data_IF_336397642388
#
_entry.id   IF_336397642388
#
_cell.length_a   1.000
_cell.length_b   1.000
_cell.length_c   1.000
_cell.angle_alpha   90.00
_cell.angle_beta   90.00
_cell.angle_gamma   90.00
#
_symmetry.space_group_name_H-M   'P 1'
#
loop_
_entity.id
_entity.type
_entity.pdbx_description
1 polymer ?
#
# COMPACT_ATOMS: atom_id res chain seq x y z
N UNK A 1 9.97 26.57 -6.31
CA UNK A 1 9.66 25.17 -7.30
C UNK A 1 8.43 24.53 -6.90
N UNK A 2 7.78 24.12 -7.82
CA UNK A 2 6.33 23.36 -7.79
C UNK A 2 6.52 23.13 -6.22
N UNK A 3 5.08 22.59 -5.47
CA UNK A 3 4.91 22.27 -4.61
C UNK A 3 5.77 22.62 -3.21
N UNK A 4 6.31 23.76 -3.41
CA UNK A 4 6.98 24.07 -2.35
C UNK A 4 6.62 24.83 -1.07
N UNK A 5 6.16 24.21 -0.06
CA UNK A 5 5.89 25.03 1.05
C UNK A 5 6.30 26.47 1.94
N UNK A 6 5.71 27.57 1.30
CA UNK A 6 5.93 28.80 1.45
C UNK A 6 5.06 29.68 2.56
N UNK A 7 5.71 30.76 2.80
CA UNK A 7 5.04 31.67 3.50
C UNK A 7 4.48 32.36 2.36
N UNK A 8 3.28 33.46 2.15
CA UNK A 8 2.98 34.27 1.07
C UNK A 8 2.24 35.09 1.66
N UNK A 9 2.50 36.83 1.31
CA UNK A 9 1.99 37.89 1.92
C UNK A 9 0.88 37.81 0.81
N UNK A 10 -0.44 37.68 1.19
CA UNK A 10 -1.77 38.19 0.21
C UNK A 10 -1.95 39.77 0.00
N UNK A 11 -1.63 40.30 -1.16
CA UNK A 11 -1.06 42.18 -2.08
C UNK A 11 -2.58 42.08 -2.36
N UNK A 12 -3.57 41.17 -3.11
CA UNK A 12 -4.75 41.50 -3.98
C UNK A 12 -5.58 41.29 -3.30
N UNK A 13 -6.30 42.25 -3.30
CA UNK A 13 -8.28 41.73 -2.14
C UNK A 13 -9.51 41.43 -3.40
N UNK A 14 -9.29 41.83 -4.87
CA UNK A 14 -9.93 41.23 -5.75
C UNK A 14 -9.61 39.72 -6.31
N UNK A 15 -8.74 39.49 -6.35
CA UNK A 15 -7.61 38.20 -7.02
C UNK A 15 -6.73 38.15 -6.05
N UNK A 16 -6.80 36.71 -5.38
CA UNK A 16 -5.96 36.34 -4.20
C UNK A 16 -4.85 36.15 -4.42
N UNK A 17 -4.25 37.23 -5.05
CA UNK A 17 -2.98 37.26 -5.48
C UNK A 17 -1.62 37.80 -4.45
N UNK A 18 -0.26 37.21 -4.22
CA UNK A 18 0.41 36.77 -3.34
C UNK A 18 1.65 36.93 -3.23
N UNK A 19 2.58 37.67 -3.04
CA UNK A 19 4.35 37.34 -2.88
C UNK A 19 5.14 36.16 -1.72
N UNK A 20 5.36 35.69 -2.17
CA UNK A 20 6.71 34.73 -1.44
C UNK A 20 7.18 35.25 -0.70
N UNK A 21 7.25 35.38 0.90
CA UNK A 21 8.09 36.42 1.60
C UNK A 21 9.46 34.94 2.22
N UNK A 22 8.78 33.77 2.57
CA UNK A 22 9.67 32.81 3.24
C UNK A 22 9.23 31.72 2.59
N UNK A 23 10.62 30.65 2.08
CA UNK A 23 10.27 29.39 1.85
C UNK A 23 10.65 28.82 2.72
N UNK A 24 9.73 27.26 3.63
CA UNK A 24 9.59 27.06 4.65
C UNK A 24 10.20 25.06 4.34
N UNK A 25 9.82 25.00 3.47
CA UNK A 25 10.09 23.73 3.10
C UNK A 25 10.08 23.18 1.19
N UNK A 26 11.39 22.61 0.98
CA UNK A 26 11.25 22.82 -0.48
C UNK A 26 10.71 21.27 -0.62
N UNK A 27 9.91 20.80 -1.73
CA UNK A 27 8.99 19.98 -1.93
C UNK A 27 10.01 18.64 -3.08
N UNK A 28 10.95 19.31 -3.89
CA UNK A 28 12.04 18.66 -4.53
C UNK A 28 13.35 18.78 -4.16
N UNK A 29 14.16 18.00 -3.27
CA UNK A 29 15.60 17.89 -3.01
C UNK A 29 16.34 17.10 -4.28
N UNK A 30 15.60 16.13 -4.39
CA UNK A 30 16.35 15.57 -5.49
C UNK A 30 15.60 15.42 -7.21
N UNK A 31 16.20 15.01 -8.19
CA UNK A 31 15.66 15.60 -9.31
C UNK A 31 15.98 14.16 -10.68
N UNK A 32 14.94 13.43 -11.00
CA UNK A 32 15.82 12.97 -12.32
C UNK A 32 15.56 13.80 -13.45
N UNK A 33 17.06 13.65 -14.17
CA UNK A 33 16.97 14.18 -16.08
C UNK A 33 18.19 13.74 -16.75
N UNK A 34 18.47 13.91 -17.62
CA UNK A 34 19.30 13.98 -18.23
C UNK A 34 20.28 14.59 -18.60
N UNK A 35 21.45 14.08 -17.91
CA UNK A 35 22.85 15.14 -18.47
C UNK A 35 23.13 15.36 -19.52
N UNK A 36 23.62 16.72 -19.56
CA UNK A 36 24.23 17.32 -20.54
C UNK A 36 25.48 17.72 -20.42
N UNK A 37 26.87 17.27 -21.02
CA UNK A 37 28.23 17.37 -20.92
C UNK A 37 28.71 18.72 -22.01
N UNK A 38 28.85 19.47 -21.88
CA UNK A 38 29.34 20.37 -23.31
C UNK A 38 30.87 20.76 -22.62
N UNK A 39 31.34 20.78 -23.84
CA UNK A 39 33.15 21.73 -23.43
C UNK A 39 33.21 22.77 -21.96
N UNK A 40 32.28 23.18 -21.88
CA UNK A 40 32.19 24.46 -21.29
C UNK A 40 31.34 23.91 -20.16
N UNK A 41 30.50 23.53 -19.89
CA UNK A 41 29.69 23.40 -18.82
C UNK A 41 28.88 22.42 -18.91
N UNK A 42 28.17 21.80 -17.69
CA UNK A 42 27.50 20.15 -17.51
C UNK A 42 26.09 20.78 -16.92
N UNK A 43 24.91 20.23 -17.44
CA UNK A 43 23.69 20.72 -16.96
C UNK A 43 22.69 19.35 -16.73
N UNK A 44 21.59 19.39 -16.15
CA UNK A 44 20.73 18.00 -16.41
C UNK A 44 19.82 18.69 -16.38
N UNK A 45 19.10 17.89 -17.38
CA UNK A 45 17.53 18.33 -17.92
C UNK A 45 16.58 17.82 -16.93
N UNK A 46 16.16 18.27 -16.44
CA UNK A 46 14.86 17.36 -15.30
C UNK A 46 13.76 16.76 -16.79
N UNK A 47 13.65 15.56 -16.39
CA UNK A 47 12.25 14.89 -17.53
C UNK A 47 11.10 15.30 -16.70
N UNK A 48 10.54 16.09 -15.82
CA UNK A 48 9.45 16.80 -15.62
C UNK A 48 9.07 18.02 -15.98
N UNK A 49 8.24 17.91 -17.40
CA UNK A 49 8.08 19.42 -17.14
C UNK A 49 7.72 20.52 -16.49
N UNK A 50 7.67 20.78 -15.29
CA UNK A 50 6.64 21.27 -14.27
C UNK A 50 7.79 22.12 -13.85
N UNK A 51 9.49 21.76 -13.87
CA UNK A 51 10.67 21.98 -14.07
C UNK A 51 11.28 22.38 -15.00
N UNK A 52 10.99 24.02 -15.40
CA UNK A 52 11.03 24.73 -16.55
C UNK A 52 12.87 24.99 -16.49
N UNK A 53 13.29 24.66 -15.78
CA UNK A 53 15.04 24.69 -15.29
C UNK A 53 15.91 23.92 -15.71
N UNK A 54 17.10 24.28 -16.64
CA UNK A 54 18.25 23.00 -15.98
C UNK A 54 19.20 23.32 -15.11
N UNK A 55 19.50 21.98 -14.41
CA UNK A 55 20.77 22.28 -13.01
C UNK A 55 22.23 22.48 -13.59
N UNK A 56 22.92 23.39 -13.31
CA UNK A 56 24.10 23.44 -12.99
C UNK A 56 24.72 22.37 -12.44
N UNK A 57 26.10 21.45 -13.25
CA UNK A 57 26.84 20.40 -12.33
C UNK A 57 28.27 20.61 -12.72
N UNK A 58 28.39 21.02 -11.45
CA UNK A 58 30.59 21.67 -11.51
C UNK A 58 30.75 20.32 -12.31
N UNK A 59 31.88 20.22 -12.59
CA UNK A 59 32.70 19.25 -13.03
C UNK A 59 33.08 18.29 -11.53
N UNK A 60 33.60 18.28 -10.28
CA UNK A 60 34.01 17.64 -9.40
C UNK A 60 32.31 16.94 -8.86
N UNK A 61 31.23 17.02 -9.51
CA UNK A 61 29.73 16.98 -8.96
C UNK A 61 29.16 15.44 -9.84
N UNK A 62 30.01 15.62 -10.84
CA UNK A 62 29.24 14.67 -12.32
C UNK A 62 29.22 13.52 -11.92
N UNK A 63 29.84 12.87 -10.49
CA UNK A 63 29.70 11.78 -10.07
C UNK A 63 29.98 10.32 -11.21
N UNK A 64 30.92 10.94 -11.75
CA UNK A 64 31.46 9.69 -13.24
C UNK A 64 30.36 9.08 -14.21
N UNK A 65 29.46 10.50 -14.38
CA UNK A 65 28.01 10.65 -15.43
C UNK A 65 28.85 10.84 -16.57
N UNK A 66 27.88 9.74 -17.89
CA UNK A 66 28.86 10.35 -19.23
C UNK A 66 27.76 11.20 -19.98
N UNK A 67 28.01 12.23 -21.22
CA UNK A 67 27.05 12.64 -21.77
C UNK A 67 26.08 11.66 -22.20
N UNK A 68 24.45 12.27 -21.84
CA UNK A 68 23.96 11.66 -22.41
C UNK A 68 23.05 10.40 -21.71
N UNK A 69 23.37 10.40 -20.36
CA UNK A 69 22.75 9.74 -19.61
C UNK A 69 22.01 10.12 -18.92
N UNK A 70 21.10 9.02 -18.21
CA UNK A 70 20.02 9.63 -17.51
C UNK A 70 20.75 9.46 -16.14
N UNK A 71 20.41 10.67 -15.15
CA UNK A 71 20.69 10.79 -13.47
C UNK A 71 20.31 11.32 -12.36
N UNK A 72 19.87 10.69 -11.25
CA UNK A 72 19.12 11.45 -10.37
C UNK A 72 20.63 12.04 -9.74
N UNK A 73 20.07 13.73 -9.46
CA UNK A 73 20.60 14.80 -9.36
C UNK A 73 20.01 15.05 -7.61
N UNK A 74 21.20 15.29 -6.75
CA UNK A 74 20.31 16.39 -5.57
C UNK A 74 20.70 17.63 -5.67
N UNK A 75 19.59 18.70 -5.44
CA UNK A 75 19.89 20.15 -5.49
C UNK A 75 21.00 20.66 -4.30
N UNK A 76 22.11 21.04 -5.28
CA UNK A 76 22.77 22.48 -4.09
C UNK A 76 22.21 23.35 -4.18
N UNK A 77 21.44 23.98 -5.07
CA UNK A 77 21.01 25.56 -4.95
C UNK A 77 19.63 25.65 -5.81
N UNK A 78 18.72 26.33 -5.63
CA UNK A 78 17.27 26.38 -6.09
C UNK A 78 17.50 27.93 -6.85
N UNK A 79 16.59 27.81 -8.05
CA UNK A 79 16.58 28.73 -9.08
C UNK A 79 16.70 30.09 -7.95
N UNK A 80 17.16 31.25 -8.60
CA UNK A 80 17.04 32.99 -8.62
C UNK A 80 17.30 33.63 -9.47
N UNK A 81 16.31 34.52 -9.17
CA UNK A 81 16.32 36.26 -10.09
C UNK A 81 17.98 35.82 -10.92
N UNK A 82 18.95 35.82 -10.31
CA UNK A 82 20.24 35.89 -10.92
C UNK A 82 20.82 34.71 -11.13
N UNK A 83 20.99 33.53 -10.29
CA UNK A 83 21.43 32.33 -10.21
C UNK A 83 21.06 31.04 -11.51
N UNK A 84 21.15 30.34 -12.06
CA UNK A 84 20.83 29.28 -12.42
C UNK A 84 20.88 28.42 -11.16
N UNK A 85 19.60 27.17 -11.21
CA UNK A 85 19.76 26.22 -10.19
C UNK A 85 21.41 25.51 -10.39
N UNK A 86 21.71 24.63 -9.41
CA UNK A 86 22.55 23.69 -9.46
C UNK A 86 22.97 22.43 -8.24
N UNK A 87 22.96 21.57 -9.06
CA UNK A 87 22.88 20.41 -8.49
C UNK A 87 24.16 19.11 -8.49
N UNK A 88 24.07 18.48 -7.53
CA UNK A 88 25.19 16.99 -8.06
C UNK A 88 24.74 15.94 -8.35
N UNK A 89 25.44 14.92 -9.18
CA UNK A 89 24.96 13.59 -9.47
C UNK A 89 25.23 12.90 -8.43
N UNK A 90 24.37 12.23 -7.57
CA UNK A 90 24.33 11.04 -6.67
C UNK A 90 23.95 9.80 -7.17
N UNK A 91 23.75 9.31 -8.00
CA UNK A 91 23.09 8.27 -9.26
C UNK A 91 23.18 8.61 -10.57
N UNK A 92 23.75 7.64 -10.91
CA UNK A 92 23.59 7.52 -12.81
C UNK A 92 22.43 6.28 -12.73
N UNK A 93 21.62 6.56 -13.61
CA UNK A 93 20.67 5.37 -13.80
C UNK A 93 20.88 4.40 -14.79
N UNK A 94 21.33 3.07 -14.79
CA UNK A 94 21.30 1.99 -16.02
C UNK A 94 20.36 1.63 -16.93
N UNK A 95 20.39 2.04 -18.32
CA UNK A 95 19.45 2.01 -19.37
C UNK A 95 17.94 2.06 -19.30
N UNK A 96 17.88 3.86 -18.91
CA UNK A 96 16.35 4.33 -18.73
C UNK A 96 15.18 4.27 -19.38
N UNK A 97 15.64 3.12 -20.27
CA UNK A 97 14.61 3.16 -21.56
C UNK A 97 14.25 2.12 -20.91
N UNK A 98 14.44 1.06 -20.37
CA UNK A 98 14.01 -0.06 -19.07
C UNK A 98 12.75 0.25 -18.40
N UNK A 99 11.45 0.02 -18.02
CA UNK A 99 10.43 -0.11 -17.32
C UNK A 99 10.68 -0.04 -15.72
N UNK A 100 12.23 -0.99 -15.39
CA UNK A 100 12.41 -1.15 -14.15
C UNK A 100 13.38 0.19 -13.58
N UNK A 101 14.01 0.71 -14.41
CA UNK A 101 14.59 2.02 -13.96
C UNK A 101 13.59 3.33 -13.82
N UNK A 102 12.90 3.45 -14.48
CA UNK A 102 11.61 4.18 -14.56
C UNK A 102 11.21 4.23 -13.27
N UNK A 103 10.88 2.81 -12.60
CA UNK A 103 10.01 2.93 -11.17
C UNK A 103 11.37 3.40 -10.24
N UNK A 104 12.84 2.82 -10.78
CA UNK A 104 13.98 3.55 -9.53
C UNK A 104 14.09 5.29 -9.54
N UNK A 105 13.78 5.53 -10.42
CA UNK A 105 13.91 7.15 -10.84
C UNK A 105 12.74 7.58 -10.38
N UNK A 106 10.96 7.23 -10.25
CA UNK A 106 10.09 7.87 -9.43
C UNK A 106 11.18 7.62 -8.01
N UNK A 107 11.21 6.17 -7.57
CA UNK A 107 11.35 6.00 -5.59
C UNK A 107 12.55 7.00 -5.32
N UNK A 108 13.26 7.22 -6.24
CA UNK A 108 14.57 8.42 -5.97
C UNK A 108 14.03 9.69 -6.09
N UNK A 109 13.42 10.21 -6.78
CA UNK A 109 12.82 11.16 -6.72
C UNK A 109 11.85 11.99 -5.90
N UNK A 110 10.84 10.89 -5.59
CA UNK A 110 10.10 11.13 -4.79
C UNK A 110 10.72 10.55 -3.54
N UNK A 111 11.89 10.17 -3.05
CA UNK A 111 12.92 9.98 -1.94
C UNK A 111 11.86 8.69 -1.33
N UNK A 112 11.20 8.05 -2.04
CA UNK A 112 10.67 6.82 -0.86
C UNK A 112 11.89 6.09 -0.09
N UNK A 113 11.14 5.95 1.04
CA UNK A 113 12.04 4.77 2.00
C UNK A 113 11.83 3.17 1.32
N UNK A 114 12.75 2.72 0.27
CA UNK A 114 12.80 1.70 0.13
C UNK A 114 13.66 0.53 0.76
N UNK A 115 14.33 0.74 1.41
CA UNK A 115 15.65 -0.20 2.16
C UNK A 115 15.35 0.01 3.66
N UNK A 116 15.09 -0.70 4.43
CA UNK A 116 14.97 -1.02 6.16
C UNK A 116 16.29 -0.41 6.46
N UNK A 117 16.30 0.08 7.69
CA UNK A 117 17.61 0.12 8.43
C UNK A 117 17.66 -1.07 8.98
N UNK A 118 19.22 -1.14 9.56
CA UNK A 118 19.82 -2.71 9.64
C UNK A 118 19.11 -2.71 11.47
N UNK A 119 18.83 -1.53 12.47
CA UNK A 119 18.22 -1.93 13.25
C UNK A 119 16.75 -2.18 13.05
N UNK A 120 16.24 -2.13 11.84
CA UNK A 120 14.41 -2.58 11.84
C UNK A 120 14.61 -4.24 11.60
N UNK A 121 15.81 -4.45 10.52
CA UNK A 121 15.52 -6.20 10.50
C UNK A 121 16.58 -6.75 11.47
N UNK A 122 16.92 -6.29 12.10
CA UNK A 122 17.55 -6.75 13.74
C UNK A 122 16.20 -6.97 14.49
N UNK A 123 15.40 -5.98 14.37
CA UNK A 123 14.62 -6.00 15.45
C UNK A 123 13.62 -7.16 14.76
N UNK A 124 13.48 -7.03 13.99
CA UNK A 124 11.88 -8.06 13.18
C UNK A 124 12.48 -9.46 13.21
N UNK A 125 14.01 -9.64 13.40
CA UNK A 125 14.41 -11.40 13.34
C UNK A 125 13.99 -11.62 14.79
N UNK A 126 13.99 -11.15 16.08
CA UNK A 126 13.72 -11.26 17.24
C UNK A 126 12.56 -11.49 17.67
N UNK A 127 11.58 -10.94 17.16
CA UNK A 127 10.33 -11.34 17.07
C UNK A 127 9.74 -12.52 16.69
N UNK A 128 10.23 -13.22 15.85
CA UNK A 128 9.96 -14.64 15.08
C UNK A 128 9.71 -15.83 16.30
N UNK A 129 10.99 -16.21 17.53
CA UNK A 129 11.08 -17.02 18.18
C UNK A 129 10.02 -17.87 19.08
N UNK A 130 9.08 -17.14 20.02
CA UNK A 130 8.77 -16.92 21.25
C UNK A 130 7.26 -17.15 21.08
N UNK A 131 6.55 -16.21 20.39
CA UNK A 131 5.28 -15.12 20.60
C UNK A 131 4.52 -15.67 20.54
N UNK A 132 3.82 -16.87 19.94
CA UNK A 132 2.60 -17.44 19.92
C UNK A 132 1.94 -18.29 21.11
N UNK A 133 2.73 -18.61 22.07
CA UNK A 133 2.22 -19.00 23.32
C UNK A 133 2.12 -18.51 24.34
N UNK A 134 2.60 -17.45 24.96
CA UNK A 134 2.84 -16.77 26.30
C UNK A 134 1.21 -15.99 26.40
N UNK A 135 0.71 -15.43 25.35
CA UNK A 135 -0.20 -13.97 25.38
C UNK A 135 -1.42 -14.97 24.78
N UNK A 136 -1.52 -16.17 24.38
CA UNK A 136 -2.42 -17.04 24.49
C UNK A 136 -4.00 -16.84 25.77
N UNK A 137 -3.01 -16.96 26.77
CA UNK A 137 -3.82 -16.98 28.03
C UNK A 137 -4.67 -15.93 28.17
N UNK A 138 -4.45 -14.87 27.66
CA UNK A 138 -5.35 -13.11 27.86
C UNK A 138 -6.18 -12.93 26.56
N UNK A 139 -6.56 -14.04 25.52
CA UNK A 139 -7.23 -13.51 24.18
C UNK A 139 -8.18 -14.41 23.86
N UNK A 140 -9.17 -13.96 23.21
CA UNK A 140 -10.35 -14.80 23.30
C UNK A 140 -10.28 -15.81 22.24
N UNK A 141 -10.36 -16.97 22.67
CA UNK A 141 -10.00 -18.25 21.88
C UNK A 141 -11.09 -18.38 20.78
N UNK A 142 -10.32 -18.15 19.29
CA UNK A 142 -11.72 -17.84 18.40
C UNK A 142 -11.26 -19.13 17.45
N UNK A 143 -10.62 -19.66 17.54
CA UNK A 143 -9.59 -20.40 16.26
C UNK A 143 -10.74 -21.72 15.98
N UNK A 144 -12.15 -21.99 16.87
CA UNK A 144 -13.28 -22.79 16.28
C UNK A 144 -14.04 -22.07 15.05
N UNK A 145 -13.81 -21.00 15.07
CA UNK A 145 -15.03 -20.40 14.15
C UNK A 145 -14.24 -20.32 12.46
N UNK A 146 -15.24 -21.09 11.58
CA UNK A 146 -14.98 -21.23 10.41
C UNK A 146 -14.44 -19.62 9.98
N UNK A 147 -12.73 -19.23 9.53
CA UNK A 147 -12.74 -18.75 9.16
C UNK A 147 -11.69 -18.06 7.92
N UNK A 148 -12.02 -17.10 6.96
CA UNK A 148 -11.30 -17.49 6.25
C UNK A 148 -10.65 -16.29 5.99
N UNK A 149 -9.72 -16.25 4.73
CA UNK A 149 -9.03 -14.86 3.93
C UNK A 149 -9.24 -14.83 2.49
N UNK A 150 -9.84 -13.63 2.23
CA UNK A 150 -10.29 -13.54 0.64
C UNK A 150 -9.41 -12.79 -0.10
N UNK A 151 -8.20 -12.34 -0.90
CA UNK A 151 -7.26 -11.85 -1.59
C UNK A 151 -7.21 -11.88 -2.84
N UNK A 152 -6.64 -11.12 -3.13
CA UNK A 152 -5.67 -11.28 -4.66
C UNK A 152 -4.97 -12.20 -4.76
N UNK A 153 -4.71 -13.15 -6.09
CA UNK A 153 -3.73 -14.50 -6.33
C UNK A 153 -2.13 -13.68 -5.73
N UNK A 154 -1.92 -12.70 -6.03
CA UNK A 154 -0.25 -12.48 -5.87
C UNK A 154 -0.07 -12.13 -4.18
N UNK A 155 -1.53 -11.95 -3.63
CA UNK A 155 -1.38 -11.10 -1.91
C UNK A 155 -0.82 -12.06 -1.12
N UNK A 156 0.58 -11.75 -0.05
CA UNK A 156 0.97 -12.36 1.07
C UNK A 156 0.91 -12.49 2.35
N UNK A 157 0.57 -10.92 2.13
CA UNK A 157 0.13 -10.15 3.48
C UNK A 157 -1.60 -10.00 3.60
N UNK A 158 -1.76 -11.01 4.20
CA UNK A 158 -3.01 -11.30 4.60
C UNK A 158 -3.46 -10.53 5.70
N UNK A 159 -4.07 -9.58 6.26
CA UNK A 159 -4.19 -8.47 7.20
C UNK A 159 -5.66 -9.15 7.63
N UNK A 160 -6.32 -9.11 6.89
CA UNK A 160 -7.86 -9.47 7.87
C UNK A 160 -8.61 -10.76 7.02
N UNK A 161 -9.27 -10.97 8.33
CA UNK A 161 -9.75 -12.62 7.87
C UNK A 161 -11.34 -12.45 8.44
N UNK A 162 -12.26 -12.95 7.66
CA UNK A 162 -13.86 -12.82 8.43
C UNK A 162 -14.58 -14.43 8.57
N UNK A 163 -15.32 -14.35 9.63
CA UNK A 163 -16.37 -15.38 9.95
C UNK A 163 -17.59 -14.47 9.79
N UNK A 164 -18.65 -15.64 9.80
CA UNK A 164 -20.13 -15.32 9.76
C UNK A 164 -21.10 -15.91 10.65
N UNK A 165 -22.10 -16.21 10.62
CA UNK A 165 -23.01 -16.79 11.39
C UNK A 165 -24.39 -16.50 11.47
N UNK A 166 -25.35 -16.96 11.26
CA UNK A 166 -26.59 -16.73 11.48
C UNK A 166 -27.14 -16.52 13.23
N UNK A 167 -28.23 -15.91 13.69
CA UNK A 167 -28.54 -15.64 14.74
C UNK A 167 -29.98 -15.38 14.93
N UNK A 168 -30.38 -15.48 16.51
CA UNK A 168 -32.13 -15.19 16.87
C UNK A 168 -32.30 -14.09 15.77
N UNK A 169 -31.34 -13.01 15.66
CA UNK A 169 -31.61 -11.26 15.91
C UNK A 169 -31.87 -10.90 13.89
N UNK A 170 -30.51 -11.89 13.72
CA UNK A 170 -29.84 -11.75 11.80
C UNK A 170 -28.77 -12.41 11.89
N UNK A 171 -27.85 -11.76 11.54
CA UNK A 171 -26.44 -11.72 11.62
C UNK A 171 -25.39 -11.49 12.38
N UNK A 172 -24.47 -12.26 12.82
CA UNK A 172 -22.92 -11.79 13.54
C UNK A 172 -21.76 -12.06 12.53
N UNK A 173 -21.02 -11.22 12.37
CA UNK A 173 -20.20 -10.90 11.42
C UNK A 173 -18.20 -10.35 12.68
N UNK A 174 -17.85 -11.24 12.22
CA UNK A 174 -16.36 -11.14 12.83
C UNK A 174 -15.75 -10.71 12.02
N UNK A 175 -14.56 -10.06 11.78
CA UNK A 175 -13.81 -9.12 10.99
C UNK A 175 -12.27 -9.24 12.04
N UNK A 176 -11.37 -9.92 11.39
CA UNK A 176 -10.65 -10.43 12.18
C UNK A 176 -9.27 -9.51 11.47
N UNK A 177 -8.51 -9.01 12.61
CA UNK A 177 -7.71 -8.51 11.79
C UNK A 177 -6.38 -8.28 12.48
N UNK A 178 -4.90 -8.58 11.49
CA UNK A 178 -3.47 -8.89 12.03
C UNK A 178 -3.31 -7.81 13.22
N UNK A 179 -3.04 -8.69 14.26
CA UNK A 179 -2.34 -7.60 15.38
C UNK A 179 -0.94 -7.18 15.26
N UNK A 180 -0.86 -5.97 14.23
CA UNK A 180 0.43 -5.52 14.47
C UNK A 180 0.81 -4.90 15.35
N UNK A 181 -0.17 -4.24 16.01
CA UNK A 181 0.00 -3.19 17.41
C UNK A 181 1.25 -3.74 18.47
N UNK A 182 0.35 -5.57 18.37
CA UNK A 182 1.37 -6.25 19.45
C UNK A 182 3.02 -6.88 19.10
N UNK A 183 2.72 -6.86 17.74
CA UNK A 183 4.20 -6.82 17.52
C UNK A 183 5.36 -5.38 17.07
N UNK A 184 4.87 -4.99 17.58
CA UNK A 184 5.29 -3.40 16.78
C UNK A 184 4.79 -2.18 17.79
N UNK A 185 5.51 -2.35 19.01
CA UNK A 185 5.12 -1.70 20.61
C UNK A 185 5.57 -0.32 20.18
N UNK A 186 5.26 1.05 20.30
CA UNK A 186 5.49 2.37 20.13
C UNK A 186 6.64 2.74 20.51
N UNK A 187 7.49 3.23 19.89
CA UNK A 187 8.67 3.98 19.63
C UNK A 187 9.72 2.35 19.48
N UNK A 188 9.55 1.46 18.99
CA UNK A 188 10.69 0.49 18.50
C UNK A 188 10.91 0.99 17.63
N UNK A 189 12.06 0.82 16.74
CA UNK A 189 12.40 1.21 15.84
C UNK A 189 11.69 0.64 14.40
N UNK A 190 11.35 -0.35 14.50
CA UNK A 190 9.74 -0.78 13.77
C UNK A 190 8.84 0.32 13.71
N UNK A 191 8.76 0.80 14.56
CA UNK A 191 7.30 1.69 14.74
C UNK A 191 8.09 3.11 14.24
N UNK A 192 8.93 3.16 14.61
CA UNK A 192 9.64 4.98 13.99
C UNK A 192 9.64 4.60 12.42
N UNK A 193 10.20 3.48 12.08
CA UNK A 193 10.47 3.34 10.16
C UNK A 193 8.92 3.29 9.88
N UNK A 194 8.20 2.48 10.71
CA UNK A 194 6.32 2.34 9.88
C UNK A 194 5.69 4.08 9.64
N UNK A 195 5.93 4.73 10.51
CA UNK A 195 5.55 5.98 10.88
C UNK A 195 6.48 7.03 9.75
N UNK A 196 7.32 6.56 9.50
CA UNK A 196 8.45 7.42 8.55
C UNK A 196 7.52 7.04 7.05
N UNK A 197 7.30 5.42 7.05
CA UNK A 197 6.91 4.97 5.36
C UNK A 197 5.45 5.20 5.90
N UNK A 198 4.98 5.47 6.74
CA UNK A 198 3.17 5.93 6.71
C UNK A 198 2.32 4.94 6.05
N UNK A 199 2.74 4.49 4.81
CA UNK A 199 2.13 3.18 3.64
C UNK A 199 2.79 2.29 3.22
N UNK A 200 2.64 1.37 2.67
CA UNK A 200 3.21 0.54 1.33
C UNK A 200 2.67 1.36 0.31
N UNK A 201 3.95 1.07 -0.75
CA UNK A 201 3.88 2.05 -1.91
C UNK A 201 3.81 0.96 -3.37
N UNK A 202 2.86 0.52 -3.81
CA UNK A 202 2.18 -0.02 -4.93
C UNK A 202 2.54 0.04 -6.07
N UNK A 203 4.04 -0.33 -6.68
CA UNK A 203 4.37 -0.04 -8.46
C UNK A 203 3.65 -1.63 -8.95
N UNK A 204 3.52 -1.33 -10.35
CA UNK A 204 3.15 -2.81 -11.17
C UNK A 204 4.02 -3.38 -11.11
N UNK A 205 5.39 -3.69 -10.92
CA UNK A 205 6.67 -4.53 -11.09
C UNK A 205 6.33 -5.18 -9.68
N UNK A 206 6.23 -4.12 -8.15
CA UNK A 206 7.30 -4.70 -7.28
C UNK A 206 6.07 -3.59 -5.87
N UNK A 207 6.01 -4.05 -4.67
CA UNK A 207 5.92 -3.32 -3.32
C UNK A 207 6.62 -2.73 -2.30
N UNK A 208 7.44 -1.10 -2.29
CA UNK A 208 7.56 -1.08 -1.25
C UNK A 208 7.01 -1.17 0.34
N UNK A 209 6.94 -2.44 0.78
CA UNK A 209 6.62 -2.31 2.41
C UNK A 209 6.46 -1.84 3.30
N UNK A 210 5.39 -1.38 3.67
CA UNK A 210 5.53 -0.50 4.89
C UNK A 210 6.05 -1.05 5.93
N UNK A 211 6.63 -2.31 6.36
CA UNK A 211 6.60 -3.17 7.74
C UNK A 211 7.36 -4.74 6.84
N UNK A 212 8.69 -4.73 7.74
CA UNK A 212 9.65 -5.88 7.29
C UNK A 212 8.80 -7.08 6.81
N UNK A 213 9.43 -7.99 5.85
CA UNK A 213 8.81 -8.81 5.16
C UNK A 213 8.18 -10.27 6.16
N UNK A 214 9.37 -10.40 7.19
CA UNK A 214 9.39 -11.28 8.72
C UNK A 214 8.18 -11.10 9.15
N UNK A 215 7.42 -9.43 9.75
CA UNK A 215 6.58 -9.25 10.31
C UNK A 215 5.34 -9.29 9.09
N UNK A 216 4.77 -8.46 7.91
CA UNK A 216 3.50 -8.62 7.07
C UNK A 216 3.68 -10.07 6.45
N UNK A 217 4.92 -10.41 5.64
CA UNK A 217 4.16 -11.68 4.90
C UNK A 217 4.32 -13.29 6.29
N UNK A 218 4.75 -13.28 7.06
CA UNK A 218 4.54 -14.26 8.02
C UNK A 218 4.11 -13.97 9.37
N UNK A 219 4.69 -13.23 10.35
CA UNK A 219 3.91 -13.16 11.69
C UNK A 219 2.31 -12.73 11.88
N UNK A 220 2.68 -11.58 11.31
CA UNK A 220 1.20 -10.28 11.13
C UNK A 220 0.27 -11.18 9.92
N UNK A 221 0.64 -11.55 9.09
CA UNK A 221 -0.25 -12.57 7.95
C UNK A 221 -1.25 -13.73 8.30
N UNK A 222 -2.57 -13.18 8.30
CA UNK A 222 -3.57 -14.64 9.14
C UNK A 222 -3.30 -15.76 8.05
N UNK A 223 -2.32 -16.31 8.02
CA UNK A 223 -2.10 -17.24 6.93
C UNK A 223 -2.73 -18.59 7.59
N UNK A 224 -3.16 -19.81 6.66
CA UNK A 224 -4.40 -20.97 7.02
C UNK A 224 -3.51 -21.77 7.45
N UNK A 225 -3.95 -22.69 8.67
CA UNK A 225 -3.89 -23.67 9.26
C UNK A 225 -2.76 -23.17 9.92
N UNK A 226 -2.39 -22.07 10.78
CA UNK A 226 -1.41 -21.80 12.02
C UNK A 226 -2.11 -20.50 12.50
N UNK A 227 -1.88 -21.20 13.69
CA UNK A 227 -2.42 -20.15 14.99
C UNK A 227 -1.64 -18.52 14.72
N UNK A 228 -2.71 -17.82 14.78
CA UNK A 228 -2.02 -16.19 14.88
C UNK A 228 -3.30 -15.25 15.19
N UNK A 229 -2.56 -14.58 16.00
CA UNK A 229 -2.73 -13.50 17.20
C UNK A 229 -3.56 -12.61 15.87
N UNK A 230 -4.60 -12.05 16.44
CA UNK A 230 -5.81 -10.92 15.51
C UNK A 230 -6.45 -10.06 16.53
N UNK A 231 -6.53 -8.90 16.30
CA UNK A 231 -7.67 -7.81 16.85
C UNK A 231 -9.18 -7.87 15.82
N UNK A 232 -9.94 -8.75 16.78
CA UNK A 232 -11.29 -8.72 16.31
C UNK A 232 -12.54 -7.66 16.54
N UNK A 233 -13.46 -7.22 15.45
CA UNK A 233 -14.31 -6.67 15.38
C UNK A 233 -15.24 -7.70 15.18
N UNK A 234 -15.90 -8.02 16.65
CA UNK A 234 -17.51 -8.47 16.28
C UNK A 234 -18.59 -7.67 16.80
N UNK A 235 -19.60 -7.89 15.48
CA UNK A 235 -20.76 -7.15 14.94
C UNK A 235 -21.89 -8.11 15.26
N UNK A 236 -22.93 -7.45 15.88
CA UNK A 236 -24.12 -8.43 15.33
C UNK A 236 -25.38 -7.52 14.22
N UNK A 237 -25.95 -7.68 13.62
CA UNK A 237 -26.72 -7.18 12.57
C UNK A 237 -28.25 -7.80 12.85
N UNK A 238 -28.91 -6.79 12.38
CA UNK A 238 -30.51 -7.46 12.14
C UNK A 238 -30.46 -7.64 10.80
N UNK A 239 -31.76 -8.36 10.65
CA UNK A 239 -31.85 -9.01 9.52
C UNK A 239 -32.07 -7.97 8.13
N UNK A 240 -32.76 -6.89 8.79
CA UNK A 240 -32.25 -4.94 7.22
C UNK A 240 -30.94 -4.97 7.52
N UNK A 241 -29.87 -5.11 8.10
CA UNK A 241 -28.30 -5.01 8.15
C UNK A 241 -28.37 -3.63 9.30
N UNK A 242 -29.29 -3.65 10.18
CA UNK A 242 -29.01 -2.46 11.20
C UNK A 242 -27.76 -3.02 12.07
N UNK A 243 -26.79 -2.42 12.58
CA UNK A 243 -25.67 -2.58 13.20
C UNK A 243 -26.65 -2.64 14.79
N UNK A 244 -26.77 -3.88 15.32
CA UNK A 244 -26.92 -3.55 16.43
C UNK A 244 -25.88 -3.56 18.09
N UNK A 245 -24.88 -4.52 17.74
CA UNK A 245 -24.31 -4.11 18.75
C UNK A 245 -22.32 -4.21 17.79
N UNK A 246 -21.51 -3.93 18.74
CA UNK A 246 -20.09 -3.93 18.86
C UNK A 246 -18.86 -4.38 19.64
N UNK A 247 -18.21 -5.07 19.39
CA UNK A 247 -17.44 -5.55 20.43
C UNK A 247 -16.23 -5.72 20.07
N UNK A 248 -14.71 -5.04 20.62
CA UNK A 248 -13.35 -5.38 20.25
C UNK A 248 -12.75 -6.04 21.01
N UNK A 249 -11.92 -6.52 20.53
CA UNK A 249 -11.23 -7.32 21.55
C UNK A 249 -9.80 -8.23 20.77
N UNK A 250 -8.87 -8.38 21.80
CA UNK A 250 -7.92 -9.49 21.31
C UNK A 250 -7.87 -10.70 20.65
N UNK A 251 -8.17 -11.38 19.90
CA UNK A 251 -8.29 -13.09 20.21
C UNK A 251 -7.06 -13.83 19.14
N UNK A 252 -7.59 -15.20 19.15
CA UNK A 252 -6.33 -16.08 18.72
C UNK A 252 -7.11 -16.59 17.55
N UNK A 253 -7.04 -17.07 16.43
CA UNK A 253 -7.52 -17.40 15.66
C UNK A 253 -6.85 -18.35 14.98
N UNK A 254 -7.60 -19.37 13.50
CA UNK A 254 -7.01 -20.15 12.72
C UNK A 254 -7.64 -20.52 11.73
N UNK A 255 -7.00 -19.70 10.57
CA UNK A 255 -7.60 -19.30 8.89
C UNK A 255 -7.84 -21.31 8.41
N UNK A 256 -9.09 -21.13 8.00
CA UNK A 256 -9.42 -22.33 7.64
C UNK A 256 -8.81 -22.47 5.97
N UNK A 257 -8.93 -21.54 5.15
CA UNK A 257 -8.22 -21.80 3.99
C UNK A 257 -8.17 -19.82 3.51
N UNK A 258 -7.29 -20.02 2.65
CA UNK A 258 -6.60 -18.87 1.81
C UNK A 258 -7.51 -18.81 0.49
N UNK A 259 -8.43 -17.91 0.15
CA UNK A 259 -8.84 -17.86 -0.72
C UNK A 259 -8.71 -16.84 -1.30
N UNK A 260 -9.10 -16.97 -3.11
CA UNK A 260 -8.68 -15.38 -4.08
C UNK A 260 -10.21 -15.33 -4.36
N UNK A 261 -10.39 -13.56 -4.79
CA UNK A 261 -11.10 -13.49 -5.11
C UNK A 261 -11.98 -14.00 -6.51
N UNK A 262 -10.73 -14.95 -7.37
CA UNK A 262 -11.84 -15.89 -8.16
C UNK A 262 -12.31 -16.62 -7.92
N UNK A 263 -11.83 -17.60 -7.06
CA UNK A 263 -11.98 -18.56 -6.35
C UNK A 263 -13.89 -18.31 -5.65
N UNK A 264 -13.93 -17.48 -5.23
CA UNK A 264 -15.07 -16.98 -4.51
C UNK A 264 -15.97 -16.45 -5.60
N UNK A 265 -15.95 -15.96 -6.18
CA UNK A 265 -16.65 -15.78 -7.45
C UNK A 265 -17.56 -16.77 -8.24
N UNK A 266 -16.37 -18.15 -8.81
CA UNK A 266 -16.41 -19.24 -9.15
C UNK A 266 -17.74 -20.17 -8.08
N UNK A 267 -17.44 -19.86 -7.02
CA UNK A 267 -18.14 -20.82 -5.88
C UNK A 267 -19.96 -20.13 -6.15
N UNK A 268 -19.73 -18.45 -5.84
CA UNK A 268 -20.92 -18.21 -5.58
C UNK A 268 -21.54 -17.43 -6.95
N UNK A 269 -21.11 -16.86 -7.91
CA UNK A 269 -21.53 -16.91 -9.33
C UNK A 269 -21.65 -17.23 -10.70
N UNK A 270 -20.51 -18.00 -10.47
CA UNK A 270 -20.50 -19.07 -11.66
C UNK A 270 -20.98 -20.45 -11.67
N UNK A 271 -21.45 -20.54 -10.19
CA UNK A 271 -21.12 -22.22 -9.75
C UNK A 271 -20.50 -22.92 -10.36
N UNK A 272 -19.51 -23.05 -10.14
CA UNK A 272 -18.01 -23.76 -10.57
C UNK A 272 -18.33 -25.42 -9.89
N UNK A 273 -18.74 -26.60 -10.59
CA UNK A 273 -18.99 -27.56 -9.95
C UNK A 273 -17.71 -28.04 -9.21
N UNK A 274 -16.53 -28.22 -9.74
CA UNK A 274 -15.34 -28.34 -9.20
C UNK A 274 -14.53 -27.61 -7.73
N UNK A 275 -14.29 -26.20 -7.87
CA UNK A 275 -14.44 -25.29 -7.13
C UNK A 275 -15.44 -25.42 -5.80
N UNK A 276 -16.84 -25.93 -6.28
CA UNK A 276 -17.43 -25.71 -4.66
C UNK A 276 -17.65 -27.13 -4.27
N UNK A 277 -17.24 -28.58 -4.86
CA UNK A 277 -17.14 -29.76 -4.56
C UNK A 277 -15.33 -29.37 -3.77
N UNK A 278 -14.75 -28.87 -3.97
CA UNK A 278 -13.44 -28.81 -3.62
C UNK A 278 -13.44 -27.95 -1.61
N UNK A 279 -14.32 -26.87 -2.02
CA UNK A 279 -14.22 -26.10 -0.63
C UNK A 279 -16.14 -26.18 -0.18
N UNK A 280 -16.39 -27.39 -0.62
CA UNK A 280 -18.14 -27.57 0.23
C UNK A 280 -18.19 -27.53 1.91
N UNK A 281 -16.71 -27.63 2.21
CA UNK A 281 -17.60 -27.27 3.74
C UNK A 281 -17.40 -25.85 3.84
N UNK A 282 -17.18 -24.75 3.39
CA UNK A 282 -17.09 -23.72 3.38
C UNK A 282 -18.01 -22.91 2.57
N UNK A 283 -18.78 -23.64 1.71
CA UNK A 283 -19.83 -23.32 0.59
C UNK A 283 -21.27 -22.70 1.68
N UNK A 284 -21.62 -22.98 3.12
CA UNK A 284 -22.44 -22.43 3.51
C UNK A 284 -22.24 -21.07 4.23
N UNK A 285 -20.65 -20.85 4.69
CA UNK A 285 -20.22 -19.70 5.05
C UNK A 285 -20.16 -19.03 4.00
N UNK A 286 -19.74 -18.68 2.64
CA UNK A 286 -19.63 -18.14 1.33
C UNK A 286 -21.26 -17.74 1.25
N UNK A 287 -22.38 -18.52 0.92
CA UNK A 287 -23.73 -18.33 0.56
C UNK A 287 -24.26 -17.07 1.56
N UNK A 288 -23.54 -17.39 3.03
CA UNK A 288 -24.03 -16.56 4.23
C UNK A 288 -23.66 -15.22 3.99
N UNK A 289 -22.15 -15.16 3.68
CA UNK A 289 -21.29 -13.80 3.47
C UNK A 289 -21.79 -12.97 2.15
N UNK A 290 -22.35 -13.83 1.28
CA UNK A 290 -22.96 -13.02 0.31
C UNK A 290 -24.49 -12.55 0.39
N UNK A 291 -25.30 -13.41 1.29
CA UNK A 291 -26.73 -12.83 1.65
C UNK A 291 -26.27 -11.52 2.35
N UNK A 292 -25.25 -11.75 3.74
CA UNK A 292 -25.14 -10.35 4.63
C UNK A 292 -24.43 -8.99 3.70
N UNK A 293 -24.03 -9.47 2.45
CA UNK A 293 -23.13 -8.33 2.07
C UNK A 293 -24.44 -7.92 1.18
N UNK A 294 -25.56 -8.73 0.48
CA UNK A 294 -26.43 -7.83 -0.08
C UNK A 294 -27.22 -7.03 0.89
N UNK A 295 -27.48 -7.19 2.13
CA UNK A 295 -28.28 -6.79 2.74
C UNK A 295 -27.49 -5.29 3.53
N UNK A 296 -26.23 -5.52 3.77
CA UNK A 296 -25.24 -4.18 4.36
C UNK A 296 -25.38 -3.20 2.67
N UNK A 297 -25.21 -3.73 1.44
CA UNK A 297 -25.16 -2.74 -0.05
C UNK A 297 -26.25 -2.38 -0.08
N UNK A 298 -28.04 -2.86 0.43
CA UNK A 298 -29.16 -2.26 -0.10
C UNK A 298 -28.95 -1.36 1.63
N UNK A 299 -28.53 -1.70 2.72
CA UNK A 299 -28.62 -0.09 3.56
C UNK A 299 -27.32 0.92 3.44
N UNK A 300 -26.31 0.71 2.60
CA UNK A 300 -25.24 1.59 2.39
C UNK A 300 -25.94 2.52 1.30
N UNK A 301 -26.57 2.11 0.10
CA UNK A 301 -27.42 2.48 -0.48
C UNK A 301 -28.35 3.58 -0.35
N UNK A 302 -29.75 2.77 0.81
CA UNK A 302 -30.59 3.99 1.17
C UNK A 302 -30.36 4.74 1.98
N UNK A 303 -28.89 5.16 2.78
CA UNK A 303 -27.85 5.83 3.44
C UNK A 303 -27.48 7.33 2.54
N UNK A 304 -27.59 7.00 1.17
CA UNK A 304 -27.28 7.73 0.43
C UNK A 304 -25.71 7.80 -0.32
N UNK A 305 -25.55 6.66 0.03
CA UNK A 305 -23.89 6.13 -0.37
C UNK A 305 -23.82 5.88 -2.22
N UNK A 306 -23.29 6.79 -2.55
CA UNK A 306 -22.37 6.67 -3.98
C UNK A 306 -21.93 5.45 -4.42
N UNK A 307 -21.80 4.63 -4.97
CA UNK A 307 -21.38 3.59 -5.69
C UNK A 307 -20.44 3.61 -7.07
N UNK A 308 -19.50 4.29 -7.10
CA UNK A 308 -18.95 4.81 -8.54
C UNK A 308 -18.05 3.13 -8.97
N UNK A 309 -18.72 2.61 -10.17
CA UNK A 309 -17.85 1.33 -10.56
C UNK A 309 -17.06 2.05 -11.50
N UNK A 310 -16.02 2.81 -11.51
CA UNK A 310 -15.02 3.25 -12.00
C UNK A 310 -14.07 2.48 -12.40
N UNK A 311 -14.18 1.84 -13.77
CA UNK A 311 -12.69 1.02 -14.36
C UNK A 311 -11.31 1.64 -14.20
N UNK A 312 -10.66 0.38 -13.15
CA UNK A 312 -9.13 0.40 -12.42
C UNK A 312 -8.68 0.26 -13.40
N UNK A 313 -7.07 0.50 -14.22
CA UNK A 313 -6.82 -0.34 -14.92
C UNK A 313 -6.06 -1.02 -14.15
N UNK A 314 -5.53 -2.39 -14.91
CA UNK A 314 -4.17 -3.18 -14.24
C UNK A 314 -3.27 -3.23 -15.57
N UNK A 315 -2.33 -3.01 -14.87
CA UNK A 315 -1.05 -3.25 -16.10
C UNK A 315 -0.43 -4.95 -15.52
N UNK A 316 -0.22 -5.30 -16.89
CA UNK A 316 -0.13 -7.04 -17.05
C UNK A 316 1.37 -6.36 -17.66
N UNK A 317 2.24 -7.03 -16.97
CA UNK A 317 3.94 -7.45 -17.25
C UNK A 317 4.13 -8.38 -17.82
N UNK A 318 4.70 -8.56 -18.92
CA UNK A 318 6.11 -9.68 -19.24
C UNK A 318 6.93 -10.08 -18.23
N UNK A 319 7.71 -10.94 -18.65
CA UNK A 319 8.88 -11.66 -17.87
C UNK A 319 9.95 -11.15 -17.60
N UNK A 320 10.41 -10.14 -18.10
CA UNK A 320 10.89 -9.10 -18.11
C UNK A 320 10.74 -7.68 -17.72
N UNK A 321 9.49 -7.84 -17.58
CA UNK A 321 9.01 -6.32 -16.58
C UNK A 321 8.36 -5.42 -17.24
N UNK A 322 8.03 -5.55 -18.91
CA UNK A 322 7.49 -4.78 -19.43
C UNK A 322 6.16 -5.05 -19.80
N UNK A 323 5.15 -3.67 -19.82
CA UNK A 323 3.96 -3.82 -19.94
C UNK A 323 3.63 -4.37 -21.18
N UNK A 324 2.62 -6.25 -21.27
CA UNK A 324 2.16 -6.21 -22.30
C UNK A 324 0.44 -5.83 -22.44
N UNK A 325 -0.34 -5.46 -21.74
CA UNK A 325 -1.31 -4.93 -21.58
C UNK A 325 -1.71 -4.47 -20.99
N UNK A 326 -2.86 -3.30 -20.84
CA UNK A 326 -3.59 -2.72 -20.01
C UNK A 326 -4.77 -2.96 -20.22
N UNK A 327 -5.60 -3.42 -18.81
CA UNK A 327 -6.74 -4.01 -18.64
C UNK A 327 -7.76 -3.58 -17.69
N UNK A 328 -8.88 -3.79 -17.86
CA UNK A 328 -9.60 -3.25 -16.69
C UNK A 328 -9.69 -4.02 -15.70
N UNK A 329 -9.01 -3.69 -14.19
CA UNK A 329 -9.42 -4.28 -13.30
C UNK A 329 -10.64 -5.35 -12.90
N UNK A 330 -11.50 -6.30 -13.04
CA UNK A 330 -12.20 -7.11 -12.56
C UNK A 330 -12.92 -6.87 -10.90
N UNK A 331 -14.15 -6.18 -10.76
CA UNK A 331 -14.19 -5.76 -9.28
C UNK A 331 -15.74 -6.35 -9.20
N UNK A 332 -15.83 -7.72 -9.03
CA UNK A 332 -16.27 -8.92 -8.59
C UNK A 332 -17.40 -9.15 -7.36
N UNK A 333 -18.52 -10.07 -7.12
CA UNK A 333 -18.77 -10.06 -6.04
C UNK A 333 -17.96 -10.17 -4.43
N UNK A 334 -17.22 -11.53 -4.69
CA UNK A 334 -16.24 -11.49 -3.68
C UNK A 334 -15.53 -10.48 -3.35
N UNK A 335 -14.91 -9.02 -4.19
CA UNK A 335 -14.68 -7.95 -3.57
C UNK A 335 -15.45 -6.67 -2.84
N UNK A 336 -16.90 -7.44 -3.19
CA UNK A 336 -17.82 -6.33 -2.55
C UNK A 336 -18.40 -7.05 -1.32
N UNK A 337 -18.03 -8.51 -0.76
CA UNK A 337 -18.45 -9.14 0.17
C UNK A 337 -17.36 -8.53 1.37
N UNK A 338 -16.07 -8.29 0.89
CA UNK A 338 -14.89 -7.34 1.75
C UNK A 338 -15.28 -6.78 2.01
N UNK A 339 -15.29 -5.69 1.09
CA UNK A 339 -15.63 -4.04 0.58
C UNK A 339 -16.69 -3.92 1.92
#
# INVERSE_FOLDING_TARGET
>A
MHNDRVVARVEGWHRREGRIVRILERASTRISGRIEITRTASFVRPKHRTVPFEFYVAPNDRGGARNGETVIAEVISYPTDKRPPACRVVKVLERPDEPRAEVEAIIEEFNLPHRFPRGVHEAAKELGGEIAVADAGRRKDLRHLPTVTIDGERARDFDDAVSVKITEHGYRLWVHIADVGFFVPWGSPIDMEARKRATSVYFPDRVIPMLPKELSEDLCSLRPKVERLAFTAEMDFSRDGERLNARFYPSLILSDERMTYTSVRKILVDQDRHERERYSRLLPDFELMNELCGVLRQRRLKRGSLDFDLPEPEVLLDLQGRPEAIVRAERNLAHMIIE
#
